data_IF_080261690072
#
_entry.id   IF_080261690072
#
_cell.length_a   1.000
_cell.length_b   1.000
_cell.length_c   1.000
_cell.angle_alpha   90.00
_cell.angle_beta   90.00
_cell.angle_gamma   90.00
#
_symmetry.space_group_name_H-M   'P 1'
#
loop_
_entity.id
_entity.type
_entity.pdbx_description
1 polymer ?
#
# COMPACT_ATOMS: atom_id res chain seq x y z
N UNK A 1 -40.87 -14.36 19.52
CA UNK A 1 -39.61 -15.15 19.80
C UNK A 1 -38.63 -13.70 18.70
N UNK A 2 -38.94 -12.75 17.89
CA UNK A 2 -38.18 -12.21 16.54
C UNK A 2 -37.34 -11.25 17.90
N UNK A 3 -38.08 -10.18 18.40
CA UNK A 3 -37.68 -9.40 19.11
C UNK A 3 -36.92 -9.59 20.63
N UNK A 4 -36.88 -10.59 20.86
CA UNK A 4 -35.65 -11.40 21.89
C UNK A 4 -34.29 -11.58 20.92
N UNK A 5 -34.50 -12.21 19.86
CA UNK A 5 -33.19 -12.19 19.09
C UNK A 5 -32.30 -11.28 18.83
N UNK A 6 -33.19 -10.52 18.57
CA UNK A 6 -32.75 -8.77 17.91
C UNK A 6 -31.95 -7.73 19.52
N UNK A 7 -32.67 -8.04 20.37
CA UNK A 7 -31.90 -7.88 21.86
C UNK A 7 -30.36 -8.76 21.92
N UNK A 8 -30.72 -9.78 22.00
CA UNK A 8 -29.63 -10.22 22.20
C UNK A 8 -28.48 -10.44 21.24
N UNK A 9 -28.49 -9.93 20.16
CA UNK A 9 -27.32 -9.28 19.01
C UNK A 9 -27.06 -8.26 19.59
N UNK A 10 -27.69 -7.50 19.79
CA UNK A 10 -27.36 -5.93 19.85
C UNK A 10 -26.44 -5.85 21.33
N UNK A 11 -26.97 -6.70 22.30
CA UNK A 11 -25.79 -6.63 23.32
C UNK A 11 -24.66 -7.69 23.41
N UNK A 12 -24.27 -8.44 22.17
CA UNK A 12 -23.31 -8.72 22.00
C UNK A 12 -22.41 -7.82 21.33
N UNK A 13 -23.42 -7.31 19.83
CA UNK A 13 -22.61 -6.06 19.52
C UNK A 13 -22.06 -4.87 20.36
N UNK A 14 -22.66 -4.76 21.12
CA UNK A 14 -21.99 -3.69 22.67
C UNK A 14 -20.97 -4.29 23.17
N UNK A 15 -20.76 -5.60 23.60
CA UNK A 15 -19.77 -6.46 24.07
C UNK A 15 -18.49 -6.71 23.40
N UNK A 16 -18.68 -7.13 21.83
CA UNK A 16 -17.71 -6.97 20.94
C UNK A 16 -17.14 -5.48 20.42
N UNK A 17 -17.46 -4.42 20.77
CA UNK A 17 -17.29 -3.26 20.63
C UNK A 17 -16.42 -2.79 21.76
N UNK A 18 -16.97 -3.06 22.83
CA UNK A 18 -16.33 -2.71 23.66
C UNK A 18 -14.83 -3.52 24.15
N UNK A 19 -14.84 -4.92 23.99
CA UNK A 19 -13.61 -5.77 24.14
C UNK A 19 -12.50 -5.27 22.55
N UNK A 20 -12.84 -4.57 21.26
CA UNK A 20 -12.20 -5.20 20.58
C UNK A 20 -12.30 -3.10 19.67
N UNK A 21 -13.00 -2.89 20.19
CA UNK A 21 -12.97 -1.11 19.71
C UNK A 21 -14.09 -0.93 19.12
N UNK A 22 -14.61 0.87 18.64
CA UNK A 22 -15.90 0.67 17.99
C UNK A 22 -15.51 0.67 16.64
N UNK A 23 -16.81 0.25 15.70
CA UNK A 23 -16.98 -0.62 14.83
C UNK A 23 -16.09 -2.15 14.42
N UNK A 24 -15.62 -2.63 15.35
CA UNK A 24 -15.43 -3.95 15.39
C UNK A 24 -16.28 -5.25 14.78
N UNK A 25 -17.78 -4.55 14.77
CA UNK A 25 -19.14 -5.47 14.26
C UNK A 25 -19.68 -4.63 13.86
N UNK A 26 -20.51 -4.33 12.88
CA UNK A 26 -21.33 -3.22 12.49
C UNK A 26 -22.52 -3.92 10.93
N UNK A 27 -23.36 -3.40 11.49
CA UNK A 27 -24.75 -3.58 10.49
C UNK A 27 -24.71 -3.63 9.06
N UNK A 28 -24.30 -4.36 7.65
CA UNK A 28 -23.42 -3.82 6.65
C UNK A 28 -24.76 -2.52 5.97
N UNK A 29 -26.16 -2.87 6.11
CA UNK A 29 -27.15 -1.80 5.81
C UNK A 29 -27.29 -0.10 6.90
N UNK A 30 -26.21 -0.02 7.87
CA UNK A 30 -26.75 0.97 8.67
C UNK A 30 -26.27 2.04 8.04
N UNK A 31 -26.35 3.59 8.66
CA UNK A 31 -26.34 4.30 7.82
C UNK A 31 -24.43 4.80 8.15
N UNK A 32 -24.05 4.27 8.40
CA UNK A 32 -22.48 4.20 7.91
C UNK A 32 -22.10 4.04 6.36
N UNK A 33 -22.36 4.80 5.56
CA UNK A 33 -21.87 5.11 4.52
C UNK A 33 -20.04 5.23 4.60
N UNK A 34 -19.80 4.05 4.99
CA UNK A 34 -18.22 4.35 4.54
C UNK A 34 -17.87 5.47 3.50
N UNK A 35 -17.92 6.55 4.36
CA UNK A 35 -16.60 7.41 3.63
C UNK A 35 -15.57 7.51 3.69
N UNK A 36 -15.14 7.17 2.34
CA UNK A 36 -13.94 6.98 2.57
C UNK A 36 -13.15 7.93 1.87
N UNK A 37 -12.02 8.26 2.76
CA UNK A 37 -11.27 9.44 2.44
C UNK A 37 -10.06 8.71 1.49
N UNK A 38 -9.94 9.76 0.67
CA UNK A 38 -9.40 9.66 -0.93
C UNK A 38 -8.03 10.88 -0.42
N UNK A 39 -6.75 10.30 -1.44
CA UNK A 39 -5.97 11.31 -1.97
C UNK A 39 -6.03 11.21 -3.43
N UNK A 40 -6.35 12.73 -4.11
CA UNK A 40 -6.04 12.61 -5.64
C UNK A 40 -5.34 12.45 -6.51
N UNK A 41 -5.02 11.16 -7.34
CA UNK A 41 -3.87 11.16 -8.16
C UNK A 41 -3.44 12.53 -9.10
N UNK A 42 -4.13 13.51 -8.94
CA UNK A 42 -3.67 14.74 -9.68
C UNK A 42 -4.24 14.58 -11.24
N UNK A 43 -4.92 13.34 -11.55
CA UNK A 43 -5.65 12.76 -13.13
C UNK A 43 -7.19 12.80 -12.02
N UNK A 44 -7.77 14.05 -13.32
CA UNK A 44 -9.31 14.22 -13.02
C UNK A 44 -9.55 12.87 -13.62
N UNK A 45 -9.57 12.26 -14.79
CA UNK A 45 -9.94 10.90 -15.70
C UNK A 45 -9.82 9.64 -14.67
N UNK A 46 -8.65 9.64 -14.27
CA UNK A 46 -7.98 8.50 -12.90
C UNK A 46 -8.74 8.36 -11.70
N UNK A 47 -9.06 9.65 -11.16
CA UNK A 47 -9.83 10.01 -9.84
C UNK A 47 -11.61 9.36 -9.84
N UNK A 48 -11.75 9.89 -11.14
CA UNK A 48 -13.24 9.45 -12.04
C UNK A 48 -13.43 7.91 -12.16
N UNK A 49 -12.14 7.59 -12.51
CA UNK A 49 -12.45 6.08 -12.58
C UNK A 49 -12.48 5.01 -11.59
N UNK A 50 -11.18 5.30 -10.56
CA UNK A 50 -11.30 4.72 -9.34
C UNK A 50 -12.71 5.11 -8.36
N UNK A 51 -13.56 5.76 -8.70
CA UNK A 51 -14.79 5.79 -8.16
C UNK A 51 -15.29 6.70 -6.24
N UNK A 52 -14.24 6.82 -5.85
CA UNK A 52 -14.12 7.16 -4.73
C UNK A 52 -13.20 9.16 -4.80
N UNK A 53 -12.65 9.37 -5.93
CA UNK A 53 -12.15 10.56 -6.26
C UNK A 53 -10.21 10.59 -5.91
N UNK A 54 -10.10 9.12 -6.21
CA UNK A 54 -8.31 9.14 -5.37
C UNK A 54 -8.11 7.97 -5.09
N UNK A 55 -7.10 7.98 -4.60
CA UNK A 55 -6.26 6.46 -4.01
C UNK A 55 -7.02 6.33 -2.70
N UNK A 56 -7.65 5.42 -1.78
CA UNK A 56 -8.41 5.33 -0.43
C UNK A 56 -7.75 5.19 0.14
N UNK A 57 -7.99 5.93 1.35
CA UNK A 57 -6.93 5.78 3.00
C UNK A 57 -7.12 4.63 3.13
N UNK A 58 -6.18 4.15 3.97
CA UNK A 58 -6.02 2.84 4.64
C UNK A 58 -5.71 1.91 3.92
N UNK A 59 -5.46 1.72 2.81
CA UNK A 59 -5.57 0.27 1.81
C UNK A 59 -4.30 0.87 0.98
N UNK A 60 -3.74 -0.38 0.80
CA UNK A 60 -2.95 -0.98 0.08
C UNK A 60 -3.43 -0.69 -1.52
N UNK A 61 -2.42 -0.04 -2.23
CA UNK A 61 -2.43 0.32 -3.84
C UNK A 61 -1.33 -0.26 -4.41
N UNK A 62 -1.44 -1.17 -5.40
CA UNK A 62 -0.24 -1.00 -6.32
C UNK A 62 -0.53 -0.76 -7.74
N UNK A 63 0.71 -0.14 -8.11
CA UNK A 63 0.65 0.34 -9.38
C UNK A 63 1.76 -0.70 -10.05
N UNK A 64 1.52 -1.13 -11.08
CA UNK A 64 2.50 -1.83 -11.97
C UNK A 64 2.04 -1.81 -13.35
N UNK A 65 3.06 -1.83 -13.92
CA UNK A 65 2.65 -1.71 -15.26
C UNK A 65 4.78 -2.18 -15.90
N UNK A 66 4.82 -1.46 -16.91
CA UNK A 66 6.36 -1.76 -18.09
C UNK A 66 6.87 -0.95 -17.37
N UNK A 67 8.65 -0.89 -17.70
CA UNK A 67 9.57 0.41 -17.22
C UNK A 67 9.22 1.78 -18.48
N UNK A 68 9.68 2.44 -17.41
CA UNK A 68 9.09 3.61 -18.21
C UNK A 68 7.82 4.55 -17.95
N UNK A 69 6.91 3.58 -17.80
CA UNK A 69 5.52 4.01 -17.70
C UNK A 69 4.60 5.36 -16.99
N UNK A 70 5.60 5.34 -16.48
CA UNK A 70 4.72 6.90 -15.44
C UNK A 70 4.49 6.29 -13.78
N UNK A 71 5.33 4.86 -13.78
CA UNK A 71 4.62 4.74 -12.44
C UNK A 71 4.99 5.30 -11.06
N UNK A 72 5.97 5.93 -11.16
CA UNK A 72 7.29 6.62 -9.87
C UNK A 72 5.96 8.46 -10.24
N UNK A 73 6.46 8.47 -11.55
CA UNK A 73 5.31 9.64 -11.58
C UNK A 73 4.07 10.16 -10.92
N UNK A 74 3.02 8.95 -11.16
CA UNK A 74 2.05 8.80 -10.60
C UNK A 74 1.88 8.55 -9.22
N UNK A 75 3.00 8.23 -8.41
CA UNK A 75 2.99 8.13 -7.17
C UNK A 75 3.70 9.21 -6.80
N UNK A 76 4.21 10.06 -7.15
CA UNK A 76 4.87 11.84 -7.02
C UNK A 76 3.55 12.44 -6.85
N UNK A 77 3.06 12.92 -8.32
CA UNK A 77 1.88 13.21 -7.91
C UNK A 77 0.49 12.84 -6.79
N UNK A 78 0.91 12.02 -6.73
CA UNK A 78 -0.36 11.63 -5.42
C UNK A 78 0.59 11.82 -4.38
N UNK A 79 1.74 11.85 -3.81
CA UNK A 79 2.11 12.42 -3.31
C UNK A 79 2.07 14.53 -3.32
N UNK A 80 2.21 14.79 -4.23
CA UNK A 80 2.25 16.55 -4.20
C UNK A 80 0.99 16.72 -3.86
N UNK A 81 -0.31 16.05 -4.37
CA UNK A 81 -1.36 16.57 -3.85
C UNK A 81 -2.27 15.85 -2.37
N UNK A 82 -1.21 14.93 -1.99
CA UNK A 82 -1.64 14.51 -0.36
C UNK A 82 -0.86 15.75 0.19
N UNK A 83 0.33 16.36 0.00
CA UNK A 83 0.79 17.20 0.74
C UNK A 83 0.26 18.96 0.47
N UNK A 84 -0.49 18.99 -0.55
CA UNK A 84 -0.97 20.08 -1.30
C UNK A 84 -1.93 20.41 -0.22
N UNK A 85 -2.58 19.37 0.13
CA UNK A 85 -3.78 19.33 1.00
C UNK A 85 -3.51 19.13 2.97
N UNK A 86 -2.22 19.24 2.95
CA UNK A 86 -1.88 19.63 4.63
C UNK A 86 -1.54 17.88 4.91
N UNK A 87 -1.05 16.95 4.13
CA UNK A 87 -1.51 15.93 4.48
C UNK A 87 0.25 15.98 4.29
N UNK A 88 0.98 14.54 5.07
CA UNK A 88 2.09 14.00 5.30
C UNK A 88 2.29 12.95 4.23
N UNK A 89 3.72 12.73 3.76
CA UNK A 89 4.19 11.95 2.94
C UNK A 89 5.88 10.80 3.45
N UNK A 90 5.78 9.52 3.20
CA UNK A 90 6.96 9.01 3.24
C UNK A 90 6.93 8.46 1.64
N UNK A 91 8.49 8.19 1.15
CA UNK A 91 8.85 7.52 0.08
C UNK A 91 10.35 6.60 0.54
N UNK A 92 10.28 5.34 0.14
CA UNK A 92 10.99 4.33 0.70
C UNK A 92 11.67 3.94 -1.33
N UNK A 93 12.94 4.36 -0.88
CA UNK A 93 13.49 4.10 -2.64
C UNK A 93 14.39 3.47 -2.56
N UNK A 94 13.45 2.24 -2.39
CA UNK A 94 14.76 0.34 -2.72
C UNK A 94 15.46 0.23 -3.86
N UNK A 95 14.92 1.17 -4.99
CA UNK A 95 16.12 1.28 -6.08
C UNK A 95 17.17 2.78 -6.76
N UNK A 96 17.16 3.34 -5.28
CA UNK A 96 17.84 4.52 -5.00
C UNK A 96 18.00 5.35 -6.12
N UNK A 97 16.96 5.83 -6.81
CA UNK A 97 16.27 6.10 -8.11
C UNK A 97 15.69 7.54 -8.25
N UNK A 98 15.09 8.15 -6.44
CA UNK A 98 14.44 9.14 -7.03
C UNK A 98 15.77 10.26 -7.16
N UNK A 99 14.82 11.33 -7.76
CA UNK A 99 15.33 12.57 -8.48
C UNK A 99 14.45 13.44 -7.76
N UNK A 100 15.52 14.53 -6.87
CA UNK A 100 14.75 15.50 -5.85
C UNK A 100 14.23 16.67 -6.56
N UNK A 101 14.73 16.90 -8.01
CA UNK A 101 14.20 18.01 -8.85
C UNK A 101 12.93 17.36 -9.44
N UNK A 102 12.94 16.27 -9.94
CA UNK A 102 11.72 15.80 -10.63
C UNK A 102 10.53 15.62 -9.74
N UNK A 103 10.92 14.99 -8.50
CA UNK A 103 9.86 15.02 -7.63
C UNK A 103 9.35 17.04 -7.32
N UNK A 104 10.45 17.75 -7.08
CA UNK A 104 10.11 19.08 -6.92
C UNK A 104 9.45 19.85 -8.11
N UNK A 105 9.48 19.58 -9.49
CA UNK A 105 9.14 19.91 -10.58
C UNK A 105 7.30 19.22 -10.82
N UNK A 106 7.22 18.03 -9.95
CA UNK A 106 5.59 17.24 -9.90
C UNK A 106 4.87 17.82 -9.10
N UNK A 107 5.41 19.28 -8.17
CA UNK A 107 4.98 19.71 -7.09
C UNK A 107 5.06 19.51 -5.67
N UNK A 108 5.81 18.21 -5.18
CA UNK A 108 6.09 18.08 -4.14
C UNK A 108 6.71 18.66 -3.33
N UNK A 109 6.78 18.98 -2.36
CA UNK A 109 7.36 19.55 -0.99
C UNK A 109 8.40 18.64 -1.00
N UNK A 110 9.81 19.17 -1.15
CA UNK A 110 11.11 18.09 -0.83
C UNK A 110 11.55 18.09 0.74
N UNK A 111 11.25 19.53 1.49
CA UNK A 111 11.40 19.39 2.67
C UNK A 111 10.24 18.84 3.38
N UNK A 112 9.90 18.78 3.34
CA UNK A 112 8.20 17.86 3.97
C UNK A 112 8.47 16.24 3.85
N UNK A 113 9.13 15.79 2.42
CA UNK A 113 8.93 14.56 2.04
C UNK A 113 9.93 13.58 2.66
N UNK A 114 9.68 12.65 4.02
CA UNK A 114 10.43 11.93 4.26
C UNK A 114 10.83 11.26 3.76
N UNK A 115 12.56 10.41 3.07
CA UNK A 115 12.96 9.40 2.33
C UNK A 115 13.61 8.79 3.35
N UNK A 116 13.43 7.14 2.73
CA UNK A 116 13.94 6.29 3.11
C UNK A 116 15.22 5.56 1.81
N UNK A 117 16.32 5.15 1.97
CA UNK A 117 16.99 4.33 0.80
C UNK A 117 17.34 2.92 1.46
N UNK A 118 16.72 1.92 1.85
CA UNK A 118 16.72 0.66 2.39
C UNK A 118 17.70 -0.40 1.72
N UNK A 119 18.58 -0.91 2.74
CA UNK A 119 19.63 -1.94 1.57
C UNK A 119 18.84 -3.61 1.54
N UNK A 120 17.38 -3.68 2.32
CA UNK A 120 17.09 -5.17 1.98
C UNK A 120 15.71 -4.92 2.02
N UNK A 121 15.17 -5.94 1.43
CA UNK A 121 13.46 -5.93 1.82
C UNK A 121 12.64 -6.04 3.39
N UNK A 122 13.68 -6.71 4.21
CA UNK A 122 13.30 -6.58 5.31
C UNK A 122 13.11 -5.46 6.02
N UNK A 123 14.13 -4.70 5.99
CA UNK A 123 14.91 -2.99 6.37
C UNK A 123 13.31 -2.58 5.55
N UNK A 124 12.79 -2.30 4.33
CA UNK A 124 12.11 -1.28 4.17
C UNK A 124 10.51 -1.76 4.42
N UNK A 125 10.13 -2.86 4.68
CA UNK A 125 9.13 -3.32 5.37
C UNK A 125 9.06 -3.01 6.87
N UNK A 126 10.10 -2.88 7.51
CA UNK A 126 10.17 -2.98 8.94
C UNK A 126 10.03 -1.02 8.84
N UNK A 127 10.99 -0.35 8.41
CA UNK A 127 10.86 0.80 8.43
C UNK A 127 9.22 1.33 7.84
N UNK A 128 8.73 0.66 7.02
CA UNK A 128 6.82 1.22 6.34
C UNK A 128 6.04 0.87 8.02
N UNK A 129 6.39 -0.82 8.67
CA UNK A 129 5.83 -0.82 9.76
C UNK A 129 6.16 0.22 10.69
N UNK A 130 7.04 0.87 11.21
CA UNK A 130 7.17 1.94 12.24
C UNK A 130 6.56 2.98 11.78
N UNK A 131 6.77 3.42 9.90
CA UNK A 131 5.79 4.85 10.46
C UNK A 131 4.43 4.71 10.10
N UNK A 132 3.74 3.69 9.76
CA UNK A 132 2.48 2.79 10.30
C UNK A 132 1.99 3.04 11.47
N UNK A 133 2.82 2.50 12.92
CA UNK A 133 2.30 2.87 14.03
C UNK A 133 2.52 4.12 14.02
N UNK A 134 2.69 4.88 13.87
CA UNK A 134 2.89 6.31 14.12
C UNK A 134 1.32 6.94 14.09
N UNK A 135 0.76 6.59 12.90
CA UNK A 135 -0.16 6.81 12.36
C UNK A 135 -0.32 8.70 11.98
N UNK A 136 0.82 8.86 11.60
CA UNK A 136 1.09 10.59 11.35
C UNK A 136 0.92 10.84 9.95
N UNK A 137 1.15 10.18 8.92
CA UNK A 137 1.48 9.51 7.53
C UNK A 137 0.13 9.55 6.86
N UNK A 138 0.19 10.12 5.79
CA UNK A 138 -1.60 9.85 4.98
C UNK A 138 -1.10 9.06 3.49
N UNK A 139 0.56 9.49 3.24
CA UNK A 139 0.27 8.38 1.83
C UNK A 139 1.78 8.12 2.08
N UNK A 140 2.45 6.59 2.06
CA UNK A 140 3.87 6.13 1.73
C UNK A 140 3.53 5.04 0.83
N UNK A 141 4.81 5.44 0.03
CA UNK A 141 5.03 4.95 -1.71
C UNK A 141 6.22 4.37 -1.22
N UNK A 142 6.30 3.22 -1.80
CA UNK A 142 7.35 1.88 -1.77
C UNK A 142 7.81 2.01 -3.57
N UNK A 143 8.95 2.31 -3.83
CA UNK A 143 9.54 2.43 -5.02
C UNK A 143 10.79 1.34 -5.31
N UNK A 144 10.64 0.32 -6.06
CA UNK A 144 9.70 -0.79 -6.08
C UNK A 144 9.97 -1.63 -5.36
N UNK A 145 8.56 -2.57 -5.10
CA UNK A 145 8.44 -3.95 -4.91
C UNK A 145 9.64 -4.99 -5.44
N UNK A 146 10.00 -4.73 -7.08
CA UNK A 146 11.13 -5.50 -7.56
C UNK A 146 12.30 -5.65 -6.77
N UNK A 147 12.97 -4.22 -6.33
CA UNK A 147 14.21 -4.47 -5.97
C UNK A 147 14.01 -4.50 -4.01
N UNK A 148 12.84 -5.00 -3.70
CA UNK A 148 12.98 -5.39 -2.16
C UNK A 148 13.78 -6.58 -2.55
N UNK A 149 15.02 -6.77 -2.12
CA UNK A 149 15.37 -7.94 -2.53
C UNK A 149 15.91 -8.39 -1.04
N UNK A 150 15.25 -10.02 -0.60
CA UNK A 150 15.67 -10.32 0.55
C UNK A 150 16.81 -10.55 1.23
N UNK A 151 16.96 -10.32 2.70
CA UNK A 151 18.57 -10.52 3.41
C UNK A 151 19.10 -11.23 2.98
N UNK A 152 18.29 -12.67 3.29
CA UNK A 152 18.83 -14.14 2.64
C UNK A 152 19.56 -13.93 1.33
N UNK A 153 19.24 -13.05 0.51
CA UNK A 153 19.40 -13.23 -1.06
C UNK A 153 21.26 -12.35 -1.36
N UNK A 154 20.52 -11.34 -0.35
CA UNK A 154 22.02 -9.88 -0.11
C UNK A 154 22.98 -10.78 0.24
N UNK A 155 22.99 -11.81 2.05
CA UNK A 155 24.30 -12.49 2.07
C UNK A 155 24.69 -13.63 1.32
N UNK A 156 24.11 -14.57 0.27
CA UNK A 156 24.59 -15.09 -0.17
C UNK A 156 25.06 -15.45 -1.48
N UNK A 157 25.52 -15.81 -1.98
CA UNK A 157 26.67 -15.83 -3.16
C UNK A 157 25.80 -16.02 -4.47
N UNK A 158 26.47 -15.05 -5.91
CA UNK A 158 26.19 -14.89 -6.96
C UNK A 158 25.75 -16.70 -7.32
N UNK A 159 24.69 -16.91 -7.80
CA UNK A 159 24.05 -18.10 -8.12
C UNK A 159 23.42 -18.51 -7.66
N UNK A 160 23.39 -18.59 -6.17
CA UNK A 160 22.48 -19.19 -5.43
C UNK A 160 21.06 -19.35 -5.68
N UNK A 161 20.57 -20.43 -5.68
CA UNK A 161 18.86 -20.26 -5.87
C UNK A 161 17.84 -19.85 -4.81
N UNK A 162 17.66 -18.92 -5.21
CA UNK A 162 16.81 -18.19 -3.71
C UNK A 162 15.02 -18.13 -4.64
N UNK A 163 14.70 -19.15 -5.20
CA UNK A 163 13.25 -19.45 -5.16
C UNK A 163 12.15 -18.95 -4.53
N UNK A 164 11.52 -17.68 -4.72
CA UNK A 164 10.43 -17.78 -3.98
C UNK A 164 10.88 -17.15 -2.28
N UNK A 165 11.31 -16.91 -2.06
CA UNK A 165 12.36 -15.41 -0.86
C UNK A 165 11.57 -14.56 -0.93
N UNK A 166 11.58 -13.46 -1.79
CA UNK A 166 10.89 -12.19 -2.41
C UNK A 166 9.11 -12.60 -1.95
N UNK A 167 8.24 -13.03 -2.55
CA UNK A 167 7.16 -13.39 -2.75
C UNK A 167 6.62 -13.97 -1.02
N UNK A 168 7.68 -14.87 -0.71
CA UNK A 168 7.50 -15.38 0.68
C UNK A 168 7.51 -13.80 1.82
N UNK A 169 8.46 -12.89 1.67
CA UNK A 169 8.84 -11.85 2.38
C UNK A 169 7.49 -11.20 2.35
N UNK A 170 7.11 -10.93 0.83
CA UNK A 170 6.03 -9.77 0.96
C UNK A 170 5.00 -10.49 1.41
N UNK A 171 4.97 -11.52 1.37
CA UNK A 171 2.98 -12.68 1.37
C UNK A 171 3.08 -12.04 2.88
N UNK A 172 4.12 -12.91 3.97
CA UNK A 172 4.58 -12.68 5.25
C UNK A 172 4.23 -11.01 5.79
N UNK A 173 5.16 -9.82 5.27
CA UNK A 173 4.69 -8.59 5.64
C UNK A 173 3.18 -8.15 4.95
N UNK A 174 2.18 -8.51 4.29
CA UNK A 174 1.18 -7.59 3.65
C UNK A 174 -0.17 -8.48 4.35
N UNK A 175 0.48 -9.62 5.37
CA UNK A 175 -0.80 -9.77 6.62
C UNK A 175 -0.12 -9.38 7.69
N UNK A 176 0.50 -8.90 8.05
CA UNK A 176 0.99 -8.07 9.33
C UNK A 176 1.09 -6.66 9.00
N UNK A 177 1.05 -5.92 8.15
CA UNK A 177 0.75 -5.05 7.70
C UNK A 177 -0.65 -4.40 7.35
N UNK A 178 -1.38 -4.74 7.08
CA UNK A 178 -2.66 -5.16 6.70
C UNK A 178 -4.14 -4.52 7.47
N UNK A 179 -3.40 -5.13 8.67
CA UNK A 179 -4.42 -4.09 10.24
C UNK A 179 -3.67 -2.73 10.69
N UNK A 180 -2.64 -2.65 10.69
CA UNK A 180 -1.91 -1.22 10.79
C UNK A 180 -2.38 -0.28 9.92
N UNK A 181 -2.23 -0.86 8.32
CA UNK A 181 -2.53 0.39 7.27
C UNK A 181 -3.95 0.58 7.69
N UNK A 182 -4.52 -0.03 7.89
CA UNK A 182 -6.47 0.46 7.94
C UNK A 182 -6.37 0.86 9.20
N UNK A 183 -5.66 0.62 10.37
CA UNK A 183 -6.26 1.61 11.51
C UNK A 183 -4.99 2.89 11.47
N UNK A 184 -4.24 3.20 10.97
CA UNK A 184 -3.42 4.09 10.56
C UNK A 184 -4.12 5.16 9.75
N UNK A 185 -4.84 4.73 8.67
CA UNK A 185 -5.35 5.73 7.63
C UNK A 185 -4.43 5.76 6.63
N UNK A 186 -3.50 5.54 6.37
CA UNK A 186 -2.49 5.73 5.83
C UNK A 186 -2.68 4.97 4.38
N UNK A 187 -2.59 5.64 3.13
CA UNK A 187 -2.60 5.12 1.97
C UNK A 187 -1.18 4.48 1.50
N UNK A 188 -0.85 3.16 1.70
CA UNK A 188 0.46 2.81 1.11
C UNK A 188 0.23 2.10 -0.09
N UNK A 189 1.46 2.64 -0.84
CA UNK A 189 1.62 2.72 -2.72
C UNK A 189 2.75 1.88 -2.67
N UNK A 190 2.66 0.22 -3.41
CA UNK A 190 3.38 -0.16 -4.08
C UNK A 190 3.62 0.11 -5.63
N UNK A 191 4.61 0.28 -5.78
CA UNK A 191 5.18 0.10 -7.32
C UNK A 191 5.59 -0.65 -7.61
N UNK A 192 5.50 -1.44 -8.72
CA UNK A 192 5.61 -2.72 -9.61
C UNK A 192 6.13 -3.38 -10.77
N UNK A 193 6.73 -3.90 -11.31
CA UNK A 193 7.28 -4.31 -12.64
C UNK A 193 6.35 -4.90 -13.04
N UNK A 194 6.56 -5.47 -14.27
CA UNK A 194 5.18 -6.71 -14.90
C UNK A 194 7.06 -7.33 -15.63
N UNK A 195 6.71 -8.84 -15.69
CA UNK A 195 7.07 -9.79 -15.71
C UNK A 195 6.62 -10.50 -17.00
N UNK A 196 6.82 -11.08 -18.21
CA UNK A 196 6.51 -12.35 -18.85
C UNK A 196 6.47 -13.36 -18.25
N UNK A 197 5.65 -14.18 -17.68
CA UNK A 197 6.01 -16.02 -17.66
C UNK A 197 5.78 -16.40 -18.86
N UNK A 198 7.26 -17.71 -19.30
CA UNK A 198 7.25 -18.01 -20.32
C UNK A 198 6.16 -19.26 -20.64
N UNK A 199 5.63 -19.96 -21.46
CA UNK A 199 5.03 -20.78 -21.61
C UNK A 199 3.73 -20.69 -21.27
N UNK A 200 2.99 -19.81 -20.45
CA UNK A 200 1.55 -19.85 -20.81
C UNK A 200 0.93 -19.66 -22.07
N UNK A 201 0.39 -20.79 -21.87
CA UNK A 201 -0.65 -21.50 -23.45
C UNK A 201 -2.59 -20.45 -23.34
N UNK A 202 -2.74 -20.26 -22.25
CA UNK A 202 -4.01 -19.95 -21.70
C UNK A 202 -3.71 -18.32 -20.21
N UNK A 203 -4.81 -17.47 -21.14
CA UNK A 203 -4.59 -16.47 -19.97
C UNK A 203 -3.46 -15.46 -20.25
N UNK A 204 -3.27 -14.25 -19.38
CA UNK A 204 -2.24 -13.03 -19.89
C UNK A 204 -1.24 -13.96 -18.76
N UNK A 205 0.30 -13.94 -19.81
CA UNK A 205 1.40 -14.15 -19.67
C UNK A 205 2.01 -12.90 -18.27
N UNK A 206 1.37 -11.68 -18.29
CA UNK A 206 2.15 -11.01 -17.09
C UNK A 206 1.92 -11.14 -15.74
N UNK A 207 2.66 -11.20 -15.51
CA UNK A 207 3.08 -11.57 -13.57
C UNK A 207 4.02 -10.37 -13.03
N UNK A 208 3.45 -9.74 -11.82
CA UNK A 208 4.49 -8.72 -10.92
C UNK A 208 5.03 -9.60 -10.01
N UNK A 209 6.08 -9.22 -9.98
CA UNK A 209 6.98 -9.91 -9.04
C UNK A 209 6.73 -9.73 -7.22
N UNK A 210 6.94 -10.11 -6.23
CA UNK A 210 6.51 -10.12 -4.54
C UNK A 210 5.22 -11.44 -4.81
N UNK A 211 4.55 -11.98 -5.74
CA UNK A 211 3.88 -12.67 -5.63
C UNK A 211 1.99 -12.92 -5.84
N UNK A 212 0.96 -13.65 -5.60
CA UNK A 212 0.36 -13.28 -5.71
C UNK A 212 -0.48 -12.67 -4.50
N UNK A 213 0.45 -12.59 -3.82
CA UNK A 213 -0.70 -11.90 -2.01
C UNK A 213 -0.58 -10.34 -2.86
N UNK A 214 0.22 -9.76 -2.89
CA UNK A 214 -0.36 -8.21 -3.13
C UNK A 214 -1.61 -7.83 -4.13
N UNK A 215 -1.54 -8.45 -5.24
CA UNK A 215 -3.07 -8.66 -5.97
C UNK A 215 -4.02 -9.03 -5.59
N UNK A 216 -3.82 -9.79 -4.37
CA UNK A 216 -5.36 -10.19 -3.33
C UNK A 216 -5.61 -9.34 -2.28
N UNK A 217 -4.80 -8.64 -2.04
CA UNK A 217 -4.99 -7.81 -0.78
C UNK A 217 -4.96 -5.98 -1.16
N UNK A 218 -3.90 -5.63 -2.50
CA UNK A 218 -4.33 -4.59 -3.16
C UNK A 218 -5.88 -3.79 -3.68
#
# INVERSE_FOLDING_TARGET
>A
MAKNVDKALEAVQLDINKEYGDGSIMRLGGTATLDVEAISTGCLSLDMALGVGGVPKGRIIEVFGPESSGKTTLALHIVAECQKNGGKAAFIDAENALDPEYAKNLGCNAEDLLVSQPDSGEQALDILQKLLETAALDVIVIDSVAALVPKAELDGQIGDVTVGLQARLMSQALRKLSGPINKSRTCVVFINQIREKIGVMFGSPETTPGGLSLIHIS
#
